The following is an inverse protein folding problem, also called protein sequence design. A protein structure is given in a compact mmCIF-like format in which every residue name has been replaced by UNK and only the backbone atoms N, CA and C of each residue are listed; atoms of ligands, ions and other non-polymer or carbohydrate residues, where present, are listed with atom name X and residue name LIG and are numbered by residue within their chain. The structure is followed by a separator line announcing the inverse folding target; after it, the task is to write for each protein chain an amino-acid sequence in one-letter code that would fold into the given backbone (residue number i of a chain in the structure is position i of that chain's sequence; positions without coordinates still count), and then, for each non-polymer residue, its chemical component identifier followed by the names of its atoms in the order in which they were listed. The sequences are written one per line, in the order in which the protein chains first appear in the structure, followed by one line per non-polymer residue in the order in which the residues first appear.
data_IF_840722993642
#
_entry.id   IF_840722993642
#
_cell.length_a   1.000
_cell.length_b   1.000
_cell.length_c   1.000
_cell.angle_alpha   90.00
_cell.angle_beta   90.00
_cell.angle_gamma   90.00
#
_symmetry.space_group_name_H-M   'P 1'
#
loop_
_entity.id
_entity.type
_entity.pdbx_description
1 polymer ?
#
# COMPACT_ATOMS: atom_id res chain seq x y z
N UNK A 1 17.47 -30.97 -37.45
CA UNK A 1 18.61 -30.72 -36.39
C UNK A 1 18.87 -29.13 -36.62
N UNK A 2 19.27 -28.70 -37.80
CA UNK A 2 19.63 -27.07 -37.82
C UNK A 2 18.05 -26.21 -37.77
N UNK A 3 17.26 -26.72 -38.12
CA UNK A 3 15.78 -25.89 -38.02
C UNK A 3 15.14 -26.14 -36.53
N UNK A 4 14.85 -27.52 -36.21
CA UNK A 4 14.80 -27.96 -34.83
C UNK A 4 15.19 -27.23 -33.82
N UNK A 5 16.58 -26.91 -33.83
CA UNK A 5 17.55 -25.95 -32.87
C UNK A 5 16.93 -24.76 -33.17
N UNK A 6 16.70 -24.19 -34.13
CA UNK A 6 16.28 -22.78 -34.50
C UNK A 6 15.21 -22.45 -34.02
N UNK A 7 14.05 -23.47 -33.42
CA UNK A 7 12.56 -23.17 -32.97
C UNK A 7 13.07 -23.52 -32.20
N UNK A 8 13.90 -24.08 -31.21
CA UNK A 8 13.30 -24.29 -29.42
C UNK A 8 14.64 -22.93 -29.31
N UNK A 9 15.23 -22.44 -30.16
CA UNK A 9 16.00 -21.26 -29.24
C UNK A 9 14.60 -19.75 -29.39
N UNK A 10 13.94 -20.25 -30.78
CA UNK A 10 12.77 -19.28 -30.90
C UNK A 10 12.15 -19.14 -29.58
N UNK A 11 11.72 -20.18 -29.05
CA UNK A 11 10.68 -20.80 -28.31
C UNK A 11 11.46 -19.82 -26.81
N UNK A 12 12.53 -21.03 -27.25
CA UNK A 12 13.18 -20.27 -25.57
C UNK A 12 13.13 -18.84 -25.39
N UNK A 13 13.22 -17.51 -26.36
CA UNK A 13 13.48 -16.77 -26.19
C UNK A 13 11.83 -15.81 -26.53
N UNK A 14 11.38 -16.37 -26.73
CA UNK A 14 9.73 -15.95 -26.67
C UNK A 14 9.26 -16.36 -25.43
N UNK A 15 9.58 -17.88 -24.10
CA UNK A 15 9.30 -17.88 -23.26
C UNK A 15 9.94 -17.23 -21.87
N UNK A 16 11.05 -16.36 -22.37
CA UNK A 16 11.95 -15.72 -21.81
C UNK A 16 10.86 -14.55 -21.33
N UNK A 17 11.22 -13.96 -22.87
CA UNK A 17 10.57 -12.83 -22.59
C UNK A 17 8.64 -12.40 -21.84
N UNK A 18 8.25 -13.60 -22.50
CA UNK A 18 6.71 -13.60 -22.08
C UNK A 18 6.77 -13.53 -20.62
N UNK A 19 7.50 -14.30 -19.42
CA UNK A 19 8.14 -14.44 -18.53
C UNK A 19 8.42 -12.42 -17.80
N UNK A 20 9.55 -12.45 -18.59
CA UNK A 20 10.03 -10.80 -18.03
C UNK A 20 8.78 -10.11 -17.73
N UNK A 21 8.09 -9.99 -19.05
CA UNK A 21 6.97 -9.35 -19.10
C UNK A 21 5.88 -9.21 -18.02
N UNK A 22 5.14 -10.33 -17.84
CA UNK A 22 4.81 -10.75 -16.98
C UNK A 22 5.06 -10.51 -15.16
N UNK A 23 6.27 -10.70 -15.15
CA UNK A 23 7.22 -9.89 -14.27
C UNK A 23 7.17 -9.02 -13.90
N UNK A 24 7.66 -8.10 -15.08
CA UNK A 24 7.64 -6.39 -14.75
C UNK A 24 6.03 -6.03 -14.52
N UNK A 25 5.46 -6.47 -15.25
CA UNK A 25 3.99 -5.97 -14.94
C UNK A 25 3.18 -6.40 -13.74
N UNK A 26 3.40 -7.53 -13.33
CA UNK A 26 2.99 -7.61 -11.49
C UNK A 26 3.84 -6.70 -10.74
N UNK A 27 5.11 -6.13 -11.22
CA UNK A 27 5.67 -5.38 -10.16
C UNK A 27 5.39 -3.93 -10.42
N UNK A 28 5.11 -3.44 -11.13
CA UNK A 28 4.52 -2.44 -11.49
C UNK A 28 2.96 -2.57 -10.74
N UNK A 29 2.11 -3.16 -10.87
CA UNK A 29 0.87 -3.14 -10.45
C UNK A 29 1.03 -3.04 -9.02
N UNK A 30 1.89 -4.26 -8.24
CA UNK A 30 2.38 -4.17 -6.98
C UNK A 30 2.84 -2.46 -6.48
N UNK A 31 3.44 -1.89 -6.93
CA UNK A 31 4.00 -0.62 -6.60
C UNK A 31 2.81 0.17 -6.79
N UNK A 32 1.96 0.34 -7.30
CA UNK A 32 1.18 1.43 -7.59
C UNK A 32 -0.37 1.08 -6.55
N UNK A 33 -0.42 -0.35 -6.38
CA UNK A 33 -1.37 -0.28 -5.09
C UNK A 33 -0.52 -0.02 -4.00
N UNK A 34 1.01 -0.21 -3.43
CA UNK A 34 1.57 0.87 -2.73
C UNK A 34 1.81 2.11 -2.46
N UNK A 35 1.48 2.76 -3.57
CA UNK A 35 1.44 4.37 -3.83
C UNK A 35 0.18 4.69 -3.37
N UNK A 36 -0.82 3.81 -4.07
CA UNK A 36 -2.32 4.31 -3.62
C UNK A 36 -2.44 4.16 -2.02
N UNK A 37 -2.30 2.99 -1.33
CA UNK A 37 -1.85 2.66 0.11
C UNK A 37 -1.70 3.80 0.86
N UNK A 38 -0.71 4.55 0.50
CA UNK A 38 0.40 5.45 0.95
C UNK A 38 -0.48 7.00 0.70
N UNK A 39 -0.96 7.16 -0.06
CA UNK A 39 -1.40 8.42 -0.49
C UNK A 39 -2.87 8.59 0.44
N UNK A 40 -3.16 7.00 0.67
CA UNK A 40 -4.63 7.01 1.58
C UNK A 40 -4.30 7.19 3.23
N UNK A 41 -2.90 6.95 3.15
CA UNK A 41 -2.47 7.01 4.79
C UNK A 41 -1.85 8.29 5.33
N UNK A 42 -1.38 8.96 4.34
CA UNK A 42 -1.14 10.85 4.30
C UNK A 42 -2.98 11.32 3.84
N UNK A 43 -3.86 11.09 3.71
CA UNK A 43 -4.91 12.11 3.56
C UNK A 43 -5.86 11.61 5.20
N UNK A 44 -5.90 9.92 5.22
CA UNK A 44 -6.60 9.77 6.76
C UNK A 44 -5.77 10.70 7.98
N UNK A 45 -4.45 10.44 7.94
CA UNK A 45 -3.15 11.22 8.90
C UNK A 45 -3.31 12.75 9.14
N UNK A 46 -3.33 13.25 7.86
CA UNK A 46 -4.30 14.79 7.86
C UNK A 46 -5.49 14.93 8.29
N UNK A 47 -6.63 13.97 8.11
CA UNK A 47 -7.50 13.88 8.43
C UNK A 47 -8.22 14.33 10.07
N UNK A 48 -7.05 12.76 10.76
CA UNK A 48 -6.91 12.98 12.52
C UNK A 48 -6.82 13.99 12.78
N UNK A 49 -5.07 14.73 12.22
CA UNK A 49 -4.77 15.98 12.59
C UNK A 49 -5.59 17.09 12.72
N UNK A 50 -5.95 16.87 11.77
CA UNK A 50 -7.75 18.08 11.41
C UNK A 50 -8.91 18.04 12.32
N UNK A 51 -9.44 16.89 13.19
CA UNK A 51 -10.20 16.57 13.66
C UNK A 51 -11.52 16.24 12.84
N UNK A 52 -11.19 15.80 11.66
CA UNK A 52 -12.14 15.33 10.51
C UNK A 52 -12.46 14.07 10.41
N UNK A 53 -14.10 13.68 9.84
CA UNK A 53 -14.31 12.54 9.96
C UNK A 53 -13.32 11.72 8.92
N UNK A 54 -13.10 10.53 9.20
CA UNK A 54 -12.62 9.19 8.80
C UNK A 54 -13.17 8.74 7.65
N UNK A 55 -12.72 8.20 6.12
CA UNK A 55 -13.04 8.01 5.16
C UNK A 55 -12.94 6.31 5.51
N UNK A 56 -13.70 5.55 5.71
CA UNK A 56 -13.51 3.75 5.50
C UNK A 56 -13.51 3.38 4.22
N UNK A 57 -12.43 3.38 3.60
CA UNK A 57 -11.09 2.78 2.61
C UNK A 57 -11.09 1.26 2.70
N UNK A 58 -10.77 1.25 3.88
CA UNK A 58 -10.22 0.29 4.35
C UNK A 58 -9.70 -0.36 5.67
N UNK A 59 -9.08 -1.30 6.20
CA UNK A 59 -8.68 -1.45 7.75
C UNK A 59 -7.48 -0.30 7.56
N UNK A 60 -7.53 0.29 8.63
CA UNK A 60 -6.89 1.60 9.36
C UNK A 60 -6.54 1.17 11.07
N UNK A 61 -5.52 1.35 10.99
CA UNK A 61 -4.65 0.97 12.26
C UNK A 61 -4.36 2.31 12.47
N UNK A 62 -4.30 3.14 13.96
CA UNK A 62 -4.15 4.47 14.46
C UNK A 62 -3.05 3.84 15.52
N UNK A 63 -2.28 4.78 15.62
CA UNK A 63 -1.44 4.57 16.93
C UNK A 63 -1.14 5.99 17.43
N UNK A 64 -1.49 6.60 18.53
CA UNK A 64 -0.79 7.84 19.40
C UNK A 64 0.00 7.14 20.48
N UNK A 65 1.19 7.57 20.28
CA UNK A 65 2.73 7.62 21.08
C UNK A 65 2.86 8.83 21.75
N UNK A 66 2.68 8.67 23.16
CA UNK A 66 3.10 9.99 24.37
C UNK A 66 4.14 9.92 24.64
N UNK A 67 4.96 11.05 24.90
CA UNK A 67 6.52 10.90 25.52
C UNK A 67 6.14 10.43 26.72
N UNK A 68 5.33 10.13 27.65
CA UNK A 68 5.25 9.35 28.81
C UNK A 68 5.55 7.67 28.36
N UNK A 69 5.71 7.19 27.36
CA UNK A 69 5.33 6.22 26.72
C UNK A 69 4.01 5.33 26.62
N UNK A 70 2.64 5.93 27.19
CA UNK A 70 1.55 5.53 26.64
C UNK A 70 1.43 5.57 25.49
N UNK A 71 0.40 4.46 25.66
CA UNK A 71 0.20 4.24 23.76
C UNK A 71 -1.00 4.33 23.21
N UNK A 72 -1.94 4.68 22.67
CA UNK A 72 -3.66 4.23 22.33
C UNK A 72 -3.94 4.14 21.21
N UNK A 73 -4.58 2.76 21.08
CA UNK A 73 -4.89 2.11 19.60
C UNK A 73 -5.92 2.18 19.62
N UNK A 74 -6.47 2.63 17.87
CA UNK A 74 -7.29 2.36 17.17
C UNK A 74 -7.79 1.93 16.08
N UNK A 75 -8.36 1.30 15.54
CA UNK A 75 -8.78 0.19 14.82
C UNK A 75 -10.17 0.59 14.17
N UNK A 76 -10.12 0.80 13.07
CA UNK A 76 -10.99 1.26 11.97
C UNK A 76 -11.49 0.66 10.58
N UNK A 77 -12.47 0.32 10.19
CA UNK A 77 -12.67 -0.33 9.36
C UNK A 77 -12.60 -2.54 9.47
N UNK A 78 -13.53 -2.98 9.09
CA UNK A 78 -13.36 -4.60 9.03
C UNK A 78 -13.06 -4.88 7.39
N UNK A 79 -12.62 -6.05 7.10
CA UNK A 79 -12.75 -6.16 5.84
C UNK A 79 -11.26 -7.26 5.03
N UNK A 80 -11.70 -7.78 4.38
CA UNK A 80 -10.39 -8.33 3.68
C UNK A 80 -9.58 -7.46 3.14
N UNK A 81 -7.87 -7.46 2.93
CA UNK A 81 -7.10 -7.11 2.48
C UNK A 81 -7.08 -7.02 0.82
N UNK A 82 -7.32 -6.23 0.29
CA UNK A 82 -7.43 -6.26 -1.34
C UNK A 82 -6.47 -5.87 -2.05
N UNK A 83 -5.74 -4.82 -1.50
CA UNK A 83 -4.76 -3.69 -2.37
C UNK A 83 -3.41 -3.79 -0.78
N UNK A 84 -2.36 -3.05 -0.97
CA UNK A 84 -1.16 -3.16 -0.43
C UNK A 84 -1.07 -2.63 1.09
N UNK A 85 -0.57 -2.65 1.80
CA UNK A 85 -0.70 -1.90 3.61
C UNK A 85 0.89 -0.47 3.18
N UNK A 86 0.59 0.58 3.56
CA UNK A 86 1.52 1.42 4.07
C UNK A 86 1.18 1.92 4.76
N UNK A 87 2.14 3.15 5.77
CA UNK A 87 1.90 3.79 6.93
C UNK A 87 2.69 5.27 6.84
N UNK A 88 2.27 5.93 7.29
CA UNK A 88 2.64 7.06 7.77
C UNK A 88 2.89 7.43 9.02
N UNK A 89 3.61 8.62 9.37
CA UNK A 89 3.86 8.82 10.83
C UNK A 89 3.35 10.84 10.48
N UNK A 90 2.81 10.97 11.53
CA UNK A 90 2.77 13.21 12.01
C UNK A 90 3.30 13.11 13.36
N UNK A 91 4.16 13.70 13.76
CA UNK A 91 3.37 14.77 14.86
C UNK A 91 2.58 15.52 15.18
N UNK A 92 1.75 15.47 16.21
CA UNK A 92 0.38 16.31 16.66
C UNK A 92 1.01 17.48 17.55
N UNK A 93 -0.25 18.87 17.64
CA UNK A 93 0.15 19.69 18.50
C UNK A 93 0.88 19.24 19.77
N UNK A 94 -0.02 18.31 20.29
CA UNK A 94 1.19 18.17 21.91
C UNK A 94 1.96 17.17 21.62
N UNK A 95 3.01 17.26 20.91
CA UNK A 95 4.16 16.85 20.83
C UNK A 95 3.92 15.09 20.25
N UNK A 96 2.52 14.46 20.62
CA UNK A 96 2.73 13.34 20.34
C UNK A 96 2.66 12.56 18.72
N UNK A 97 3.32 11.65 18.56
CA UNK A 97 3.55 10.48 17.36
C UNK A 97 2.32 9.92 17.28
N UNK A 98 1.66 10.45 15.85
CA UNK A 98 0.50 9.40 15.21
C UNK A 98 1.11 8.46 14.24
N UNK A 99 1.26 7.62 14.25
CA UNK A 99 1.13 6.16 13.63
C UNK A 99 0.21 5.99 12.84
N UNK A 100 0.12 6.13 11.06
CA UNK A 100 -1.56 5.96 10.56
C UNK A 100 -1.13 4.70 9.56
N UNK A 101 -1.53 3.31 9.76
CA UNK A 101 -1.77 2.36 8.55
C UNK A 101 -2.90 2.34 7.79
N UNK A 102 -2.98 2.10 6.25
CA UNK A 102 -4.01 1.84 5.93
C UNK A 102 -3.44 0.69 4.77
N UNK A 103 -4.70 -0.26 4.67
CA UNK A 103 -4.84 -1.24 3.69
C UNK A 103 -6.10 -1.37 3.21
N UNK A 104 -5.86 -0.12 1.90
CA UNK A 104 -7.41 -0.11 1.33
C UNK A 104 -7.84 -1.14 0.72
N UNK A 105 -9.29 -0.92 0.37
CA UNK A 105 -9.61 -2.10 -0.31
C UNK A 105 -10.47 -1.06 -1.60
N UNK A 106 -10.25 -0.17 -1.96
CA UNK A 106 -10.98 0.91 -2.75
C UNK A 106 -9.91 2.02 -3.07
N UNK A 107 -9.53 3.09 -3.98
CA UNK A 107 -8.87 4.12 -4.08
C UNK A 107 -9.34 5.13 -3.19
N UNK A 108 -8.94 6.29 -3.12
CA UNK A 108 -9.17 7.03 -1.92
C UNK A 108 -9.03 8.29 -2.84
N UNK A 109 -10.11 8.65 -2.57
CA UNK A 109 -10.92 10.00 -3.45
C UNK A 109 -10.53 11.29 -2.32
N UNK A 110 -10.01 12.65 -2.83
CA UNK A 110 -9.61 13.41 -2.07
C UNK A 110 -11.20 14.29 -2.12
#
# INVERSE_FOLDING_TARGET
MKIDALITVATFVLTVTYMLTLFINNRICILDREIEAWKCAEMEAENIINGSNFTVIGRIEIKTIYWNYTKKMRLEGFGQQKMGCAYTYRIRSDGSLLYVEVCPYKACKP
#
